data_IF_918601361994
#
_entry.id   IF_918601361994
#
_cell.length_a   1.000
_cell.length_b   1.000
_cell.length_c   1.000
_cell.angle_alpha   90.00
_cell.angle_beta   90.00
_cell.angle_gamma   90.00
#
_symmetry.space_group_name_H-M   'P 1'
#
loop_
_entity.id
_entity.type
_entity.pdbx_description
1 polymer ?
#
# COMPACT_ATOMS: atom_id res chain seq x y z
N UNK A 1 -40.66 35.35 -30.52
CA UNK A 1 -40.30 36.06 -29.01
C UNK A 1 -39.63 35.51 -28.10
N UNK A 2 -38.31 35.42 -28.07
CA UNK A 2 -37.26 36.06 -27.77
C UNK A 2 -35.77 35.82 -28.83
N UNK A 3 -35.01 37.01 -29.00
CA UNK A 3 -33.62 36.71 -29.51
C UNK A 3 -32.89 36.20 -29.49
N UNK A 4 -31.38 35.75 -29.64
CA UNK A 4 -30.18 35.66 -28.96
C UNK A 4 -29.71 36.79 -29.08
N UNK A 5 -28.68 36.66 -28.32
CA UNK A 5 -27.50 38.01 -28.37
C UNK A 5 -26.16 37.73 -28.25
N UNK A 6 -25.05 37.50 -29.33
CA UNK A 6 -23.58 37.25 -29.78
C UNK A 6 -22.99 38.12 -29.11
N UNK A 7 -21.47 38.27 -27.89
CA UNK A 7 -21.00 38.86 -28.05
C UNK A 7 -19.48 38.88 -28.17
N UNK A 8 -19.56 40.02 -28.93
CA UNK A 8 -18.04 40.21 -29.77
C UNK A 8 -16.61 40.44 -28.80
N UNK A 9 -15.92 39.64 -29.17
CA UNK A 9 -14.07 40.31 -28.47
C UNK A 9 -14.07 41.18 -29.54
N UNK A 10 -13.31 42.24 -28.99
CA UNK A 10 -12.32 42.86 -29.65
C UNK A 10 -11.15 42.89 -29.15
N UNK A 11 -10.00 43.15 -30.46
CA UNK A 11 -8.31 42.93 -29.81
C UNK A 11 -8.37 44.18 -29.33
N UNK A 12 -6.93 44.46 -28.61
CA UNK A 12 -6.40 45.88 -28.21
C UNK A 12 -5.14 45.57 -27.98
N UNK A 13 -4.27 46.21 -29.00
CA UNK A 13 -2.69 45.88 -28.89
C UNK A 13 -2.56 46.90 -27.81
N UNK A 14 -1.45 46.49 -27.27
CA UNK A 14 -0.50 47.33 -26.68
C UNK A 14 1.32 47.75 -26.68
N UNK A 15 1.24 48.80 -27.54
CA UNK A 15 2.87 49.39 -27.69
C UNK A 15 4.04 49.46 -27.19
N UNK A 16 5.35 48.69 -27.42
CA UNK A 16 6.61 48.97 -27.04
C UNK A 16 6.70 50.14 -27.07
N UNK A 17 7.29 50.83 -25.83
CA UNK A 17 8.34 52.50 -25.78
C UNK A 17 9.56 52.00 -25.36
N UNK A 18 10.70 52.49 -25.52
CA UNK A 18 12.23 52.11 -25.13
C UNK A 18 12.29 54.01 -24.57
N UNK A 19 12.97 54.52 -23.92
CA UNK A 19 13.62 55.15 -23.67
C UNK A 19 14.58 55.30 -23.31
N UNK A 20 16.22 55.91 -23.69
CA UNK A 20 17.61 55.76 -23.35
C UNK A 20 18.27 56.83 -22.56
N UNK A 21 19.37 56.29 -22.06
CA UNK A 21 20.58 57.00 -21.33
C UNK A 21 20.17 58.55 -20.44
N UNK A 22 20.74 58.44 -19.66
CA UNK A 22 21.71 59.50 -19.15
C UNK A 22 23.27 58.95 -18.27
N UNK A 23 23.96 59.27 -18.76
CA UNK A 23 25.48 58.80 -17.58
C UNK A 23 25.89 60.20 -16.80
N UNK A 24 25.46 60.20 -15.25
CA UNK A 24 26.80 60.36 -14.86
C UNK A 24 27.76 59.69 -13.95
N UNK A 25 28.78 60.07 -14.37
CA UNK A 25 30.42 59.77 -13.80
C UNK A 25 30.54 60.26 -12.27
N UNK A 26 30.83 59.57 -11.29
CA UNK A 26 31.18 59.95 -10.22
C UNK A 26 32.23 58.96 -10.23
N UNK A 27 33.30 59.63 -10.33
CA UNK A 27 34.49 58.48 -9.29
C UNK A 27 35.01 58.75 -7.71
N UNK A 28 34.72 57.38 -7.05
CA UNK A 28 35.12 57.59 -5.77
C UNK A 28 35.76 56.04 -5.48
N UNK A 29 37.04 56.70 -5.36
CA UNK A 29 38.43 55.43 -4.58
C UNK A 29 37.64 54.68 -3.46
N UNK A 30 36.70 53.86 -3.50
CA UNK A 30 36.96 53.40 -1.89
C UNK A 30 37.03 51.50 -1.94
N UNK A 31 38.20 50.91 -2.06
CA UNK A 31 38.28 49.57 -1.85
C UNK A 31 37.62 49.28 -0.62
N UNK A 32 36.77 48.26 -0.71
CA UNK A 32 36.25 47.32 0.16
C UNK A 32 37.22 45.94 0.52
N UNK A 33 37.70 45.63 1.06
CA UNK A 33 38.47 44.92 1.75
C UNK A 33 37.61 43.60 1.52
N UNK A 34 37.37 43.16 0.72
CA UNK A 34 36.30 41.24 0.59
C UNK A 34 37.55 40.35 1.27
N UNK A 35 37.00 40.29 2.65
CA UNK A 35 36.73 39.54 3.45
C UNK A 35 35.86 38.45 2.64
N UNK A 36 35.87 37.78 2.02
CA UNK A 36 35.43 36.48 1.62
C UNK A 36 35.39 35.32 2.50
N UNK A 37 34.31 35.20 3.56
CA UNK A 37 34.36 33.82 4.64
C UNK A 37 35.23 32.56 4.58
N UNK A 38 35.81 31.68 4.38
CA UNK A 38 35.82 30.49 3.99
C UNK A 38 34.71 29.85 3.24
N UNK A 39 34.79 29.60 2.23
CA UNK A 39 33.56 28.84 1.38
C UNK A 39 33.98 27.62 2.47
N UNK A 40 32.33 27.33 2.81
CA UNK A 40 32.35 26.16 3.49
C UNK A 40 31.69 25.16 2.27
N UNK A 41 32.49 24.46 2.29
CA UNK A 41 32.49 23.35 1.86
C UNK A 41 31.55 22.61 2.48
N UNK A 42 30.41 22.60 2.92
CA UNK A 42 29.82 21.61 3.56
C UNK A 42 30.20 20.16 2.53
N UNK A 43 30.65 19.62 3.03
CA UNK A 43 30.50 18.53 2.10
C UNK A 43 29.35 17.64 1.85
N UNK A 44 28.89 17.78 0.74
CA UNK A 44 27.63 17.21 0.00
C UNK A 44 27.54 15.25 0.67
N UNK A 45 28.75 14.82 1.06
CA UNK A 45 28.48 13.13 1.25
C UNK A 45 28.18 13.52 2.60
N UNK A 46 28.45 14.22 3.56
CA UNK A 46 27.92 14.30 4.81
C UNK A 46 26.50 14.12 5.01
N UNK A 47 25.62 14.39 4.03
CA UNK A 47 23.76 14.87 4.06
C UNK A 47 23.57 12.87 3.63
N UNK A 48 23.88 11.99 3.16
CA UNK A 48 23.65 11.07 2.85
C UNK A 48 23.54 9.76 4.14
N UNK A 49 24.40 10.22 5.23
CA UNK A 49 24.66 8.97 6.12
C UNK A 49 23.44 9.11 6.90
N UNK A 50 22.64 10.03 6.95
CA UNK A 50 21.61 9.71 7.76
C UNK A 50 19.80 9.19 7.57
N UNK A 51 19.89 7.85 8.01
CA UNK A 51 19.09 7.27 7.03
C UNK A 51 17.73 7.30 8.32
N UNK A 52 16.56 7.07 8.12
CA UNK A 52 16.07 7.26 9.23
C UNK A 52 15.62 5.67 9.61
N UNK A 53 15.04 5.66 10.95
CA UNK A 53 15.59 4.51 12.16
C UNK A 53 14.98 2.87 10.78
N UNK A 54 13.85 2.97 10.36
CA UNK A 54 13.35 1.95 9.70
C UNK A 54 14.13 1.35 8.20
N UNK A 55 14.74 2.74 7.81
CA UNK A 55 15.11 1.89 6.41
C UNK A 55 17.04 1.93 6.61
N UNK A 56 17.42 1.79 7.69
CA UNK A 56 18.46 1.88 8.40
C UNK A 56 18.93 0.49 8.56
N UNK A 57 18.04 -0.91 8.47
CA UNK A 57 18.33 -1.98 8.86
C UNK A 57 18.28 -2.28 10.42
N UNK A 58 19.56 -2.92 10.62
CA UNK A 58 19.83 -3.32 11.80
C UNK A 58 20.14 -2.07 12.97
N UNK A 59 19.97 -1.34 13.03
CA UNK A 59 20.13 0.26 13.44
C UNK A 59 19.29 0.15 15.01
N UNK A 60 19.78 0.52 15.90
CA UNK A 60 19.41 0.66 17.04
C UNK A 60 18.16 2.07 17.07
N UNK A 61 16.75 2.06 17.04
CA UNK A 61 16.07 3.14 17.09
C UNK A 61 16.04 4.46 17.97
N UNK A 62 17.51 4.19 18.43
CA UNK A 62 18.07 5.55 19.56
C UNK A 62 18.33 6.86 18.90
N UNK A 63 18.08 8.05 19.29
CA UNK A 63 18.50 8.86 18.57
C UNK A 63 17.84 9.35 16.88
N UNK A 64 16.49 8.89 16.72
CA UNK A 64 15.82 9.16 15.25
C UNK A 64 16.61 9.11 13.98
N UNK A 65 18.29 8.48 14.13
CA UNK A 65 18.96 8.93 12.69
C UNK A 65 20.06 7.46 13.02
N UNK A 66 20.05 7.17 11.70
CA UNK A 66 21.08 5.82 11.57
C UNK A 66 21.78 6.00 10.78
N UNK A 67 23.05 5.75 10.91
CA UNK A 67 24.05 5.87 10.23
C UNK A 67 24.11 4.13 9.78
N UNK A 68 23.83 4.06 8.31
CA UNK A 68 23.90 3.03 7.35
C UNK A 68 25.56 2.27 7.25
N UNK A 69 25.22 1.07 7.35
CA UNK A 69 26.41 0.17 7.26
C UNK A 69 26.80 0.30 5.69
N UNK A 70 28.26 0.53 5.42
CA UNK A 70 28.69 0.53 4.33
C UNK A 70 28.26 -0.02 2.93
N UNK A 71 27.94 -0.94 3.33
CA UNK A 71 27.72 -2.61 2.83
C UNK A 71 25.86 -1.82 1.83
N UNK A 72 25.48 -1.14 1.74
CA UNK A 72 24.05 -1.26 1.13
C UNK A 72 24.52 0.02 0.52
N UNK A 73 24.61 0.01 -1.22
CA UNK A 73 25.20 0.76 -2.24
C UNK A 73 23.81 1.37 -2.90
N UNK A 74 22.51 1.31 -2.19
CA UNK A 74 21.09 2.33 -2.52
C UNK A 74 21.35 3.28 -2.09
N UNK A 75 21.30 4.41 -2.29
CA UNK A 75 21.14 5.77 -1.55
C UNK A 75 19.34 6.13 -1.61
N UNK A 76 19.32 7.05 -0.32
CA UNK A 76 18.17 7.15 -0.72
C UNK A 76 17.03 8.03 -1.81
N UNK A 77 17.68 8.63 -2.76
CA UNK A 77 17.17 9.33 -3.54
C UNK A 77 17.53 8.36 -4.80
N UNK A 78 18.17 7.02 -5.04
CA UNK A 78 18.13 5.51 -5.62
C UNK A 78 17.01 5.03 -5.58
N UNK A 79 16.51 5.18 -4.34
CA UNK A 79 15.50 3.70 -3.44
C UNK A 79 14.13 4.05 -4.85
N UNK A 80 13.35 3.18 -5.70
CA UNK A 80 12.44 3.26 -6.14
C UNK A 80 11.31 2.55 -5.17
N UNK A 81 9.93 2.36 -6.24
CA UNK A 81 9.02 1.33 -5.36
C UNK A 81 8.38 2.06 -4.82
N UNK A 82 7.55 1.53 -3.97
CA UNK A 82 6.32 2.22 -2.88
C UNK A 82 6.40 2.33 -1.67
N UNK A 83 7.57 2.05 -0.99
CA UNK A 83 7.91 1.75 0.30
C UNK A 83 8.79 2.11 1.00
N UNK A 84 10.38 2.26 0.53
CA UNK A 84 11.26 2.84 0.80
C UNK A 84 12.74 2.46 0.42
N UNK A 85 13.87 2.45 1.13
CA UNK A 85 15.10 1.87 0.32
C UNK A 85 15.35 0.41 1.13
N UNK A 86 14.88 0.50 2.39
CA UNK A 86 15.45 -1.18 2.90
C UNK A 86 13.95 -1.75 2.09
N UNK A 87 13.58 -1.68 1.46
CA UNK A 87 12.41 -2.51 0.56
C UNK A 87 12.62 -2.87 -1.08
N UNK A 88 13.14 -1.63 -1.10
CA UNK A 88 13.93 -1.38 -2.63
C UNK A 88 15.37 -2.73 -2.97
N UNK A 89 16.34 -2.16 -1.78
CA UNK A 89 17.22 -3.11 -1.54
C UNK A 89 17.37 -4.23 -1.32
N UNK A 90 16.03 -5.07 -0.79
CA UNK A 90 16.06 -6.04 -0.85
C UNK A 90 15.05 -6.69 -2.17
N UNK A 91 15.50 -6.33 -3.74
CA UNK A 91 15.54 -6.71 -4.91
C UNK A 91 14.27 -7.05 -5.85
N UNK A 92 14.27 -7.17 -7.00
CA UNK A 92 12.88 -7.83 -7.39
C UNK A 92 12.56 -9.27 -7.17
N UNK A 93 11.17 -9.14 -7.52
CA UNK A 93 10.50 -10.70 -7.16
C UNK A 93 9.81 -10.70 -6.07
N UNK A 94 9.46 -9.46 -5.16
CA UNK A 94 8.90 -9.90 -3.88
C UNK A 94 7.53 -10.15 -3.98
N UNK A 95 7.22 -10.83 -3.11
CA UNK A 95 5.95 -11.23 -2.75
C UNK A 95 5.41 -10.57 -1.42
N UNK A 96 4.07 -9.94 -1.66
CA UNK A 96 3.99 -8.76 -0.57
C UNK A 96 2.31 -9.04 0.22
N UNK A 97 2.62 -9.27 1.88
CA UNK A 97 1.56 -8.76 2.73
C UNK A 97 1.61 -7.57 2.95
N UNK A 98 0.72 -6.59 2.65
CA UNK A 98 0.28 -5.17 2.39
C UNK A 98 -0.66 -4.77 3.32
N UNK A 99 -0.57 -3.95 4.55
CA UNK A 99 -0.71 -3.47 5.26
C UNK A 99 -0.88 -1.91 6.16
N UNK A 100 -2.08 -1.76 6.46
CA UNK A 100 -2.02 -0.38 6.99
C UNK A 100 -2.31 -0.34 8.17
N UNK A 101 -1.45 0.62 8.98
CA UNK A 101 -1.67 1.05 10.66
C UNK A 101 -1.93 2.59 10.70
N UNK A 102 -2.41 2.95 11.63
CA UNK A 102 -2.86 4.49 12.11
C UNK A 102 -3.56 4.36 13.66
N UNK A 103 -3.58 5.63 14.68
CA UNK A 103 -3.79 5.62 15.30
C UNK A 103 -3.31 4.70 16.54
N UNK A 104 -3.26 5.11 17.64
CA UNK A 104 -3.16 4.80 18.89
C UNK A 104 -3.77 3.32 19.86
N UNK A 105 -4.91 2.74 19.09
CA UNK A 105 -5.49 1.94 20.07
C UNK A 105 -4.43 0.62 19.78
N UNK A 106 -4.10 0.33 21.32
CA UNK A 106 -2.92 -0.65 21.43
C UNK A 106 -3.02 -2.03 20.57
N UNK A 107 -4.99 -2.77 20.60
CA UNK A 107 -5.22 -3.79 19.98
C UNK A 107 -4.24 -4.19 18.67
N UNK A 108 -4.26 -3.14 17.66
CA UNK A 108 -3.75 -3.34 16.06
C UNK A 108 -2.56 -3.37 16.37
N UNK A 109 -1.53 -2.97 17.08
CA UNK A 109 -0.08 -3.22 17.56
C UNK A 109 0.21 -4.39 17.90
N UNK A 110 -0.96 -4.84 18.72
CA UNK A 110 -0.21 -6.80 19.27
C UNK A 110 -0.97 -7.35 18.31
N UNK A 111 -1.82 -7.24 17.61
CA UNK A 111 -2.03 -7.92 16.35
C UNK A 111 -0.69 -7.40 14.90
N UNK A 112 -0.59 -6.51 15.04
CA UNK A 112 0.82 -6.72 13.86
C UNK A 112 1.79 -7.37 14.45
N UNK A 113 2.17 -7.84 15.98
CA UNK A 113 3.26 -9.00 15.88
C UNK A 113 2.70 -10.21 15.96
N UNK A 114 1.55 -10.52 16.18
CA UNK A 114 0.98 -11.86 15.73
C UNK A 114 0.65 -12.03 14.12
N UNK A 115 0.64 -11.07 13.61
CA UNK A 115 0.61 -11.39 11.69
C UNK A 115 1.91 -11.21 11.54
N UNK A 116 3.01 -10.95 11.75
CA UNK A 116 4.62 -11.22 11.45
C UNK A 116 4.79 -12.37 11.55
N UNK A 117 4.34 -12.73 13.24
CA UNK A 117 4.27 -14.20 13.30
C UNK A 117 4.03 -15.31 12.13
N UNK A 118 2.51 -15.32 12.22
CA UNK A 118 2.26 -15.78 11.19
C UNK A 118 2.58 -15.91 9.66
N UNK A 119 3.00 -15.01 9.27
CA UNK A 119 3.01 -14.46 7.45
C UNK A 119 4.87 -15.54 7.88
N UNK A 120 5.69 -15.56 8.52
CA UNK A 120 6.92 -15.70 8.88
C UNK A 120 6.77 -17.68 8.83
N UNK A 121 5.57 -17.96 9.53
CA UNK A 121 5.46 -19.55 9.38
C UNK A 121 4.72 -20.08 7.86
N UNK A 122 3.74 -19.02 7.82
CA UNK A 122 2.56 -19.57 6.70
C UNK A 122 2.92 -19.46 5.50
N UNK A 123 3.53 -18.25 5.09
CA UNK A 123 4.10 -17.86 3.64
C UNK A 123 5.53 -16.90 4.01
N UNK A 124 5.95 -18.55 3.83
CA UNK A 124 7.67 -18.30 3.70
C UNK A 124 8.23 -17.76 2.00
N UNK A 125 9.33 -16.62 2.46
CA UNK A 125 9.42 -16.09 1.16
C UNK A 125 8.80 -14.79 0.74
N UNK A 126 7.95 -14.54 1.86
CA UNK A 126 6.64 -13.50 1.88
C UNK A 126 7.16 -12.24 2.38
N UNK A 127 7.28 -11.01 2.10
CA UNK A 127 7.75 -9.47 2.86
C UNK A 127 6.33 -9.20 3.53
N UNK A 128 6.56 -8.64 4.57
CA UNK A 128 5.52 -7.74 5.29
C UNK A 128 5.64 -6.07 5.04
N UNK A 129 5.19 -5.40 4.06
CA UNK A 129 4.94 -4.10 4.38
C UNK A 129 4.04 -2.97 5.09
N UNK A 130 4.32 -2.66 5.97
CA UNK A 130 3.38 -1.41 6.88
C UNK A 130 3.60 -0.47 6.48
N UNK A 131 2.57 0.18 5.61
CA UNK A 131 2.26 1.60 5.58
C UNK A 131 1.25 2.45 6.98
N UNK A 132 2.60 3.44 7.47
CA UNK A 132 2.06 4.26 8.24
C UNK A 132 2.92 5.48 8.64
N UNK A 133 2.60 6.03 9.40
CA UNK A 133 3.74 7.47 10.27
C UNK A 133 4.53 6.60 11.29
N UNK A 134 5.54 6.63 10.40
CA UNK A 134 7.23 5.74 11.71
C UNK A 134 7.55 6.52 12.90
N UNK A 135 7.74 7.74 12.80
CA UNK A 135 7.96 8.69 13.77
C UNK A 135 6.64 8.62 15.06
N UNK A 136 5.99 8.12 14.60
CA UNK A 136 4.87 8.61 16.22
C UNK A 136 4.84 6.96 16.65
N UNK A 137 5.66 6.19 16.04
CA UNK A 137 5.27 4.71 16.78
C UNK A 137 6.62 3.85 17.00
N UNK A 138 7.89 4.48 17.43
CA UNK A 138 8.90 3.60 16.99
C UNK A 138 8.72 2.94 18.41
N UNK A 139 8.07 3.05 19.62
CA UNK A 139 8.17 1.85 20.41
C UNK A 139 7.67 0.76 20.00
N UNK A 140 6.77 0.31 19.48
CA UNK A 140 5.93 -0.40 18.73
C UNK A 140 6.93 -1.37 17.80
N UNK A 141 7.14 -0.36 16.82
CA UNK A 141 7.97 -0.72 15.23
C UNK A 141 9.36 -1.47 15.27
N UNK A 142 10.16 -0.57 16.35
CA UNK A 142 11.60 -0.88 16.28
C UNK A 142 11.87 -2.41 16.71
N UNK A 143 11.37 -2.13 17.93
CA UNK A 143 11.64 -4.40 18.44
C UNK A 143 11.04 -5.25 17.38
N UNK A 144 9.76 -5.17 16.69
CA UNK A 144 9.28 -5.89 15.46
C UNK A 144 10.73 -5.77 14.25
N UNK A 145 11.13 -4.60 13.96
CA UNK A 145 12.19 -4.50 12.92
C UNK A 145 13.54 -5.65 12.73
N UNK A 146 14.05 -5.65 14.97
CA UNK A 146 14.59 -6.37 14.45
C UNK A 146 14.65 -7.70 14.49
N UNK A 147 13.51 -8.19 15.12
CA UNK A 147 12.93 -9.99 15.32
C UNK A 147 12.61 -10.19 13.98
N UNK A 148 12.14 -9.30 12.90
CA UNK A 148 11.52 -9.77 11.36
C UNK A 148 11.99 -9.40 10.40
N UNK A 149 13.11 -9.66 10.18
CA UNK A 149 14.07 -9.48 8.75
C UNK A 149 12.89 -9.50 7.61
N UNK A 150 11.62 -10.45 7.27
CA UNK A 150 11.15 -9.70 6.05
C UNK A 150 10.12 -8.55 6.49
N UNK A 151 9.83 -7.80 7.67
CA UNK A 151 9.51 -6.84 7.76
C UNK A 151 10.11 -5.61 7.59
N UNK A 152 9.10 -4.64 6.33
CA UNK A 152 9.32 -3.35 5.92
C UNK A 152 8.42 -2.27 6.68
N UNK A 153 9.00 -1.48 6.86
CA UNK A 153 7.89 -0.21 7.23
C UNK A 153 7.92 1.06 6.21
N UNK A 154 6.88 1.50 6.12
CA UNK A 154 6.74 2.18 4.64
C UNK A 154 6.16 3.60 4.88
N UNK A 155 6.64 4.64 4.85
CA UNK A 155 6.42 6.02 5.58
C UNK A 155 6.04 6.84 4.53
N UNK A 156 4.32 6.82 4.81
CA UNK A 156 3.66 7.55 3.81
C UNK A 156 3.65 9.07 3.64
N UNK A 157 4.30 9.46 4.50
CA UNK A 157 4.47 11.05 4.66
C UNK A 157 5.90 11.09 3.59
N UNK A 158 6.38 9.85 3.09
CA UNK A 158 8.24 10.25 2.72
C UNK A 158 8.03 9.01 1.51
N UNK A 159 6.90 8.34 0.86
CA UNK A 159 7.21 7.56 -0.15
C UNK A 159 8.15 7.68 -1.29
N UNK A 160 9.29 6.95 -1.80
CA UNK A 160 9.74 6.81 -3.34
C UNK A 160 9.10 7.71 -4.11
N UNK A 161 9.34 8.40 -5.25
CA UNK A 161 8.41 9.10 -6.74
C UNK A 161 8.07 8.02 -7.58
N UNK A 162 6.97 7.42 -8.00
CA UNK A 162 6.40 8.89 -8.05
C UNK A 162 5.18 9.31 -6.77
N UNK A 163 5.02 8.76 -5.59
CA UNK A 163 4.21 8.77 -4.67
C UNK A 163 4.07 9.50 -4.00
N UNK A 164 5.70 9.75 -3.81
CA UNK A 164 5.59 10.85 -2.22
C UNK A 164 4.95 10.71 -1.45
N UNK A 165 4.85 12.03 -0.58
CA UNK A 165 3.71 11.90 0.62
C UNK A 165 1.98 11.94 0.01
N UNK A 166 1.90 10.65 1.04
CA UNK A 166 0.13 10.20 0.99
C UNK A 166 -0.46 10.72 2.21
N UNK A 167 -0.07 11.10 2.69
CA UNK A 167 -0.89 10.90 4.31
C UNK A 167 -2.30 12.20 4.15
N UNK A 168 -2.31 12.62 3.39
CA UNK A 168 -3.91 12.83 2.44
C UNK A 168 -4.74 12.09 2.17
N UNK A 169 -4.27 11.01 2.34
CA UNK A 169 -5.33 9.60 1.65
C UNK A 169 -5.59 8.83 2.53
N UNK A 170 -6.71 9.02 2.61
CA UNK A 170 -7.42 7.85 4.05
C UNK A 170 -6.33 6.27 4.08
N UNK A 171 -6.36 6.18 5.60
CA UNK A 171 -5.46 5.37 6.39
C UNK A 171 -5.63 4.03 5.60
N UNK A 172 -6.95 3.55 5.57
CA UNK A 172 -7.52 2.24 5.01
C UNK A 172 -7.10 2.14 3.34
N UNK A 173 -6.60 2.96 2.68
CA UNK A 173 -5.82 2.38 1.16
C UNK A 173 -4.43 3.14 1.42
N UNK A 174 -3.61 3.10 2.29
CA UNK A 174 -2.21 3.64 1.95
C UNK A 174 -1.86 1.74 1.78
N UNK A 175 -2.57 0.74 2.53
CA UNK A 175 -2.34 -0.55 2.19
C UNK A 175 -2.51 -0.98 0.49
N UNK A 176 -2.97 -0.01 -0.49
CA UNK A 176 -2.92 -0.38 -1.99
C UNK A 176 -2.26 0.25 -2.34
N UNK A 177 -0.79 0.66 -2.10
CA UNK A 177 0.52 1.45 -2.06
C UNK A 177 1.56 0.53 -3.05
N UNK A 178 1.61 -1.22 -2.85
CA UNK A 178 2.63 -1.83 -3.32
C UNK A 178 1.62 -2.21 -5.16
N UNK A 179 0.34 -2.03 -5.17
CA UNK A 179 -0.40 -2.63 -6.45
C UNK A 179 0.03 -1.84 -8.01
N UNK A 180 1.00 -2.93 -8.69
CA UNK A 180 1.94 -2.27 -9.56
C UNK A 180 3.12 -1.87 -9.36
N UNK A 181 4.16 -1.98 -8.11
CA UNK A 181 5.02 -1.85 -7.80
C UNK A 181 5.84 -2.39 -8.74
N UNK A 182 7.41 -2.34 -9.14
CA UNK A 182 7.78 -2.91 -10.61
C UNK A 182 8.87 -3.63 -9.80
N UNK A 183 8.62 -4.38 -8.54
CA UNK A 183 9.73 -5.48 -7.33
C UNK A 183 8.58 -6.18 -7.13
N UNK A 184 7.50 -5.95 -7.18
CA UNK A 184 6.52 -6.66 -6.32
C UNK A 184 5.64 -7.80 -7.87
N UNK A 185 5.52 -9.16 -7.28
CA UNK A 185 4.87 -10.14 -8.23
C UNK A 185 3.93 -10.45 -7.90
N UNK A 186 3.17 -10.52 -6.77
CA UNK A 186 2.12 -11.03 -5.64
C UNK A 186 2.06 -9.30 -4.59
N UNK A 187 0.85 -9.63 -4.37
CA UNK A 187 0.62 -8.43 -3.42
C UNK A 187 -1.14 -9.14 -2.70
N UNK A 188 -0.58 -9.19 -1.59
CA UNK A 188 -1.78 -9.43 -0.67
C UNK A 188 -2.07 -8.44 0.19
N UNK A 189 -3.46 -7.67 0.41
CA UNK A 189 -4.14 -6.94 1.00
C UNK A 189 -4.90 -7.00 2.21
N UNK A 190 -4.53 -6.38 3.28
CA UNK A 190 -4.76 -6.79 4.61
C UNK A 190 -5.14 -6.52 5.70
N UNK A 191 -6.47 -6.15 6.45
CA UNK A 191 -6.55 -5.45 7.76
C UNK A 191 -5.69 -5.81 8.99
N UNK A 192 -5.33 -4.91 9.50
CA UNK A 192 -4.15 -5.55 10.84
C UNK A 192 -4.83 -5.96 12.00
N UNK A 193 -6.48 -6.01 11.96
CA UNK A 193 -6.85 -6.61 12.99
C UNK A 193 -7.40 -8.14 13.05
N UNK A 194 -7.60 -8.64 11.55
CA UNK A 194 -7.63 -10.13 11.27
C UNK A 194 -6.15 -10.85 11.04
N UNK A 195 -6.77 -12.10 11.94
CA UNK A 195 -5.93 -13.34 11.99
C UNK A 195 -5.49 -13.67 10.43
N UNK A 196 -3.47 -14.04 10.41
CA UNK A 196 -4.11 -15.15 9.61
C UNK A 196 -4.16 -16.28 9.37
N UNK A 197 -4.76 -17.10 9.04
CA UNK A 197 -4.97 -18.55 9.06
C UNK A 197 -5.06 -19.33 7.96
N UNK A 198 -5.06 -20.84 8.76
CA UNK A 198 -4.71 -21.93 7.28
C UNK A 198 -6.08 -22.28 6.66
N UNK A 199 -6.91 -21.48 7.00
CA UNK A 199 -8.03 -21.67 5.78
C UNK A 199 -7.89 -20.28 4.90
N UNK A 200 -7.00 -19.28 5.48
CA UNK A 200 -6.96 -17.96 3.93
C UNK A 200 -5.89 -18.74 3.66
N UNK A 201 -4.34 -19.17 4.19
CA UNK A 201 -3.20 -20.08 3.43
C UNK A 201 -3.90 -20.89 2.18
N UNK A 202 -4.53 -21.48 2.21
CA UNK A 202 -5.48 -22.57 1.78
C UNK A 202 -6.20 -21.70 0.57
N UNK A 203 -6.80 -20.84 0.70
CA UNK A 203 -7.34 -20.09 -0.16
C UNK A 203 -6.45 -19.25 -1.32
N UNK A 204 -5.27 -19.11 -0.55
CA UNK A 204 -3.73 -18.34 -1.48
C UNK A 204 -3.37 -19.14 -1.97
N UNK A 205 -3.43 -19.70 -1.34
CA UNK A 205 -2.46 -21.03 -2.34
C UNK A 205 -3.28 -21.78 -3.52
N UNK A 206 -4.40 -22.25 -3.29
CA UNK A 206 -5.59 -22.14 -4.66
C UNK A 206 -5.38 -21.20 -5.64
N UNK A 207 -5.34 -19.81 -4.96
CA UNK A 207 -5.59 -18.87 -6.20
C UNK A 207 -4.00 -18.49 -6.95
N UNK A 208 -2.37 -18.67 -6.24
CA UNK A 208 -1.31 -19.18 -7.08
C UNK A 208 -1.65 -19.90 -7.73
N UNK A 209 -2.05 -21.44 -7.75
CA UNK A 209 -2.01 -22.39 -8.07
C UNK A 209 -2.87 -22.37 -9.83
N UNK A 210 -4.05 -21.37 -9.13
CA UNK A 210 -4.91 -21.51 -10.88
C UNK A 210 -4.27 -20.24 -12.04
N UNK A 211 -3.68 -19.58 -11.60
CA UNK A 211 -2.75 -18.79 -12.52
C UNK A 211 -3.33 -17.86 -13.04
N UNK A 212 -4.74 -17.36 -12.06
CA UNK A 212 -5.59 -15.83 -11.99
C UNK A 212 -4.16 -15.00 -11.73
N UNK A 213 -4.93 -13.96 -12.16
CA UNK A 213 -4.03 -12.47 -11.42
C UNK A 213 -4.90 -11.69 -10.40
N UNK A 214 -6.15 -12.33 -10.00
CA UNK A 214 -6.69 -11.38 -8.91
C UNK A 214 -7.12 -12.67 -7.92
N UNK A 215 -7.43 -12.49 -6.45
CA UNK A 215 -7.89 -12.89 -5.76
C UNK A 215 -9.32 -11.97 -4.95
N UNK A 216 -9.91 -12.90 -4.34
CA UNK A 216 -11.11 -12.17 -3.47
C UNK A 216 -11.52 -13.25 -2.88
N UNK A 217 -11.47 -12.92 -1.30
CA UNK A 217 -11.92 -13.74 0.03
C UNK A 217 -13.22 -13.13 0.50
N UNK A 218 -14.48 -14.38 0.81
CA UNK A 218 -15.65 -13.55 1.30
C UNK A 218 -16.41 -14.75 2.27
N UNK A 219 -15.87 -14.36 3.30
CA UNK A 219 -16.08 -16.07 4.39
C UNK A 219 -16.98 -15.44 5.29
N UNK A 220 -17.95 -14.32 5.49
CA UNK A 220 -19.39 -14.34 6.57
C UNK A 220 -20.23 -13.58 5.32
N UNK A 221 -21.60 -13.79 5.85
CA UNK A 221 -22.92 -13.75 5.42
C UNK A 221 -22.76 -11.66 4.85
N UNK A 222 -22.03 -11.15 6.21
CA UNK A 222 -22.35 -10.00 5.65
C UNK A 222 -20.60 -9.62 4.63
N UNK A 223 -19.59 -10.03 3.65
CA UNK A 223 -18.87 -9.99 2.87
C UNK A 223 -19.60 -9.75 1.66
N UNK A 224 -20.68 -9.45 1.40
CA UNK A 224 -21.64 -9.05 0.15
C UNK A 224 -21.54 -8.37 -0.66
N UNK A 225 -19.86 -7.63 -0.59
CA UNK A 225 -19.26 -6.45 -1.56
C UNK A 225 -18.50 -7.14 -2.16
N UNK A 226 -18.25 -6.49 -4.13
CA UNK A 226 -17.64 -7.09 -4.87
C UNK A 226 -15.69 -7.52 -4.04
N UNK A 227 -15.41 -6.45 -3.26
CA UNK A 227 -14.00 -6.62 -2.81
C UNK A 227 -13.75 -5.91 -1.39
N UNK A 228 -13.87 -6.91 -0.70
CA UNK A 228 -13.28 -6.39 0.70
C UNK A 228 -11.97 -6.10 0.98
N UNK A 229 -11.98 -4.44 1.65
CA UNK A 229 -10.71 -3.83 1.80
C UNK A 229 -8.98 -4.65 2.16
N UNK A 230 -9.34 -5.46 3.21
CA UNK A 230 -8.17 -6.43 3.18
C UNK A 230 -8.58 -7.72 3.61
N UNK A 231 -9.43 -8.03 2.16
CA UNK A 231 -9.50 -9.55 1.51
C UNK A 231 -9.45 -9.81 0.31
N UNK A 232 -8.08 -9.29 -0.58
CA UNK A 232 -7.89 -10.07 -2.41
C UNK A 232 -6.75 -9.60 -2.56
N UNK A 233 -6.27 -9.58 -3.74
CA UNK A 233 -5.10 -10.37 -4.16
C UNK A 233 -4.35 -10.11 -5.25
N UNK A 234 -3.62 -9.36 -6.08
CA UNK A 234 -3.41 -9.37 -7.29
C UNK A 234 -1.74 -10.07 -7.30
N UNK A 235 -1.64 -10.31 -8.51
CA UNK A 235 -0.46 -10.78 -9.08
C UNK A 235 -0.17 -10.42 -10.81
N UNK A 236 1.14 -9.98 -10.99
CA UNK A 236 1.48 -9.91 -12.38
C UNK A 236 2.47 -10.39 -13.16
N UNK A 237 2.74 -11.49 -12.54
CA UNK A 237 4.46 -12.73 -12.92
C UNK A 237 3.69 -13.50 -13.88
N UNK A 238 2.38 -14.30 -13.75
CA UNK A 238 1.95 -14.77 -15.13
C UNK A 238 2.18 -15.46 -16.40
N UNK A 239 2.62 -14.16 -16.98
CA UNK A 239 3.43 -13.73 -18.19
C UNK A 239 4.48 -12.91 -18.03
N UNK A 240 5.48 -13.27 -18.07
CA UNK A 240 6.86 -12.02 -17.82
C UNK A 240 7.19 -11.26 -18.68
N UNK A 241 6.64 -11.36 -20.19
CA UNK A 241 6.84 -10.60 -21.24
C UNK A 241 5.78 -9.64 -21.21
N UNK A 242 4.53 -9.83 -19.74
CA UNK A 242 3.76 -8.94 -19.88
C UNK A 242 3.57 -7.95 -19.01
N UNK A 243 4.60 -8.72 -17.90
CA UNK A 243 5.08 -8.02 -16.25
C UNK A 243 5.14 -6.27 -16.07
N UNK A 244 5.47 -5.85 -16.83
CA UNK A 244 5.94 -4.48 -16.65
C UNK A 244 4.72 -3.87 -17.00
N UNK A 245 4.29 -3.99 -18.15
CA UNK A 245 2.71 -3.36 -19.10
C UNK A 245 1.47 -3.44 -17.56
N UNK A 246 1.44 -4.78 -17.07
CA UNK A 246 0.63 -5.21 -16.17
C UNK A 246 1.01 -4.13 -15.09
N UNK A 247 2.34 -4.00 -14.35
CA UNK A 247 2.17 -3.27 -13.55
C UNK A 247 1.96 -1.88 -13.69
N UNK A 248 2.65 -1.31 -15.15
CA UNK A 248 2.39 0.16 -15.11
C UNK A 248 1.06 0.19 -15.39
N UNK A 249 0.15 -0.35 -15.92
CA UNK A 249 -1.67 -0.30 -15.80
C UNK A 249 -2.10 -0.49 -14.15
N UNK A 250 -1.55 -1.61 -13.66
CA UNK A 250 -1.95 -1.25 -12.36
C UNK A 250 -1.73 -0.40 -11.22
N UNK A 251 -0.42 0.31 -12.02
CA UNK A 251 -0.08 1.65 -10.81
C UNK A 251 -0.90 2.82 -11.04
N UNK A 252 -1.23 2.48 -12.52
CA UNK A 252 -2.04 3.80 -12.73
C UNK A 252 -3.56 3.54 -12.14
N UNK A 253 -4.08 2.44 -12.12
CA UNK A 253 -5.30 2.27 -10.97
C UNK A 253 -4.85 2.49 -9.66
N UNK A 254 -4.01 2.15 -9.39
CA UNK A 254 -3.72 2.41 -8.12
C UNK A 254 -3.62 4.03 -7.73
N UNK A 255 -3.40 4.80 -8.68
CA UNK A 255 -2.87 6.48 -8.50
C UNK A 255 -4.36 6.88 -8.66
N UNK A 256 -5.65 6.56 -9.22
CA UNK A 256 -6.71 6.18 -9.42
C UNK A 256 -7.44 6.11 -8.23
N UNK A 257 -6.96 5.41 -7.72
CA UNK A 257 -7.78 4.65 -6.22
C UNK A 257 -7.55 5.66 -4.88
N UNK A 258 -6.06 5.64 -5.19
CA UNK A 258 -5.67 6.80 -3.85
C UNK A 258 -6.08 8.25 -4.23
N UNK A 259 -6.34 8.96 -5.73
CA UNK A 259 -6.82 10.19 -5.64
C UNK A 259 -8.39 9.70 -5.06
N UNK A 260 -9.22 9.16 -5.80
CA UNK A 260 -10.54 8.69 -4.99
C UNK A 260 -10.92 8.53 -3.99
N UNK A 261 -9.65 8.55 -2.71
CA UNK A 261 -9.55 8.18 -1.64
C UNK A 261 -9.46 9.16 -0.89
N UNK A 262 -8.96 10.57 -1.69
CA UNK A 262 -8.61 11.91 -1.02
C UNK A 262 -10.51 12.30 -0.34
N UNK A 263 -10.48 12.79 0.85
CA UNK A 263 -11.71 13.59 1.59
C UNK A 263 -12.91 11.89 1.79
N UNK A 264 -12.39 10.50 1.88
CA UNK A 264 -13.37 9.68 2.42
C UNK A 264 -13.68 10.03 3.79
N UNK A 265 -14.93 10.13 4.10
CA UNK A 265 -15.09 10.09 5.79
C UNK A 265 -16.22 8.58 6.17
N UNK A 266 -16.30 7.97 5.10
CA UNK A 266 -17.62 6.90 5.49
C UNK A 266 -17.16 5.48 5.80
N UNK A 267 -17.25 4.88 6.53
CA UNK A 267 -16.98 3.32 6.77
C UNK A 267 -17.77 2.60 5.10
N UNK A 268 -16.78 1.86 4.58
CA UNK A 268 -16.80 1.09 3.13
C UNK A 268 -16.64 1.88 1.92
N UNK A 269 -16.28 3.36 1.95
CA UNK A 269 -15.92 3.90 0.73
C UNK A 269 -14.57 3.53 0.43
N UNK A 270 -13.74 2.86 0.88
CA UNK A 270 -12.75 1.81 0.56
C UNK A 270 -13.10 1.01 -0.65
N UNK A 271 -14.37 0.25 -0.44
CA UNK A 271 -14.52 -1.12 -1.04
C UNK A 271 -15.27 -0.34 -2.26
N UNK A 272 -16.11 0.65 -2.24
CA UNK A 272 -16.85 1.23 -3.25
C UNK A 272 -15.70 1.41 -4.17
N UNK A 273 -15.10 2.27 -3.90
CA UNK A 273 -13.23 2.83 -4.54
C UNK A 273 -12.83 1.29 -5.59
N UNK A 274 -12.82 0.42 -4.98
CA UNK A 274 -12.32 -1.22 -5.14
C UNK A 274 -13.36 -1.36 -6.38
N UNK A 275 -14.29 -1.60 -6.26
CA UNK A 275 -15.45 -1.45 -7.35
C UNK A 275 -15.36 -0.95 -7.60
N UNK A 276 -15.38 0.26 -7.79
CA UNK A 276 -15.67 1.12 -9.07
C UNK A 276 -14.43 1.06 -9.87
N UNK A 277 -12.98 1.11 -9.40
CA UNK A 277 -11.90 1.39 -9.86
C UNK A 277 -10.82 -0.11 -10.39
N UNK A 278 -11.21 -1.08 -9.47
CA UNK A 278 -10.56 -1.95 -9.64
C UNK A 278 -11.06 -3.12 -10.48
N UNK A 279 -12.35 -3.63 -9.80
CA UNK A 279 -13.38 -4.74 -9.96
C UNK A 279 -13.68 -5.19 -11.43
N UNK A 280 -13.70 -4.05 -12.50
CA UNK A 280 -14.13 -4.15 -13.67
C UNK A 280 -12.72 -4.54 -14.88
N UNK A 281 -11.54 -4.77 -14.17
CA UNK A 281 -10.30 -5.30 -14.31
C UNK A 281 -10.09 -6.65 -14.12
N UNK A 282 -10.72 -7.33 -12.56
CA UNK A 282 -10.85 -8.51 -12.33
C UNK A 282 -11.84 -9.21 -13.17
N UNK A 283 -12.80 -8.92 -13.83
CA UNK A 283 -13.90 -9.65 -14.37
C UNK A 283 -13.02 -10.72 -15.42
N UNK A 284 -13.28 -12.34 -15.23
CA UNK A 284 -12.76 -12.79 -16.05
C UNK A 284 -11.31 -13.08 -15.40
N UNK A 285 -11.16 -12.54 -14.73
CA UNK A 285 -9.17 -12.61 -14.23
C UNK A 285 -9.04 -13.11 -12.86
N UNK A 286 -10.14 -13.16 -11.95
CA UNK A 286 -10.16 -12.98 -10.69
C UNK A 286 -10.58 -14.57 -10.10
N UNK A 287 -9.73 -15.56 -9.07
CA UNK A 287 -10.75 -16.40 -8.49
C UNK A 287 -11.71 -15.75 -7.42
N UNK A 288 -12.18 -15.94 -7.00
CA UNK A 288 -13.01 -15.51 -5.44
C UNK A 288 -13.31 -16.64 -4.96
N UNK A 289 -13.20 -16.66 -4.06
CA UNK A 289 -13.82 -17.78 -3.14
C UNK A 289 -15.11 -17.27 -1.79
N UNK A 290 -16.17 -18.15 -1.54
CA UNK A 290 -17.15 -17.60 -1.28
C UNK A 290 -17.98 -18.44 -0.58
N UNK A 291 -18.07 -18.21 0.33
CA UNK A 291 -19.08 -19.37 1.39
C UNK A 291 -20.74 -18.75 1.10
N UNK A 292 -21.06 -17.16 1.41
CA UNK A 292 -22.38 -17.38 1.39
C UNK A 292 -23.14 -16.46 0.67
N UNK A 293 -22.32 -15.72 -0.44
CA UNK A 293 -23.18 -14.59 -1.41
C UNK A 293 -22.43 -15.33 -2.43
N UNK A 294 -22.48 -16.53 -2.78
CA UNK A 294 -22.06 -17.47 -4.14
C UNK A 294 -23.57 -17.19 -5.68
N UNK A 295 -24.37 -16.88 -4.43
CA UNK A 295 -25.58 -16.62 -5.30
C UNK A 295 -26.33 -15.18 -6.05
N UNK A 296 -24.66 -14.12 -4.84
CA UNK A 296 -24.80 -12.37 -5.10
C UNK A 296 -23.91 -12.41 -6.68
N UNK A 297 -23.06 -13.09 -6.28
CA UNK A 297 -21.66 -12.88 -6.79
C UNK A 297 -21.74 -13.96 -8.01
N UNK A 298 -21.83 -13.81 -9.24
CA UNK A 298 -21.10 -15.33 -10.72
C UNK A 298 -20.15 -15.37 -10.51
N UNK A 299 -20.03 -16.91 -10.27
CA UNK A 299 -18.46 -17.15 -11.13
C UNK A 299 -17.63 -17.38 -10.06
N UNK A 300 -17.98 -17.28 -8.51
CA UNK A 300 -16.95 -17.61 -7.36
C UNK A 300 -17.06 -19.54 -7.55
N UNK A 301 -15.86 -19.63 -6.13
CA UNK A 301 -15.53 -21.22 -6.37
C UNK A 301 -15.54 -21.05 -4.63
N UNK A 302 -16.65 -22.22 -4.31
CA UNK A 302 -16.54 -22.47 -2.70
C UNK A 302 -14.86 -22.32 -1.90
N UNK A 303 -14.83 -22.25 -0.75
CA UNK A 303 -13.65 -22.50 -0.05
C UNK A 303 -13.19 -23.61 -0.16
N UNK A 304 -11.64 -23.55 -0.19
CA UNK A 304 -11.29 -25.15 -0.11
C UNK A 304 -11.08 -25.72 0.98
N UNK A 305 -11.24 -25.46 2.40
CA UNK A 305 -11.20 -26.05 3.40
C UNK A 305 -12.55 -25.79 3.85
N UNK A 306 -13.02 -26.78 5.05
CA UNK A 306 -13.78 -26.91 5.99
C UNK A 306 -13.91 -25.28 7.49
N UNK A 307 -15.01 -25.12 7.41
CA UNK A 307 -14.36 -24.09 8.43
C UNK A 307 -14.44 -24.88 9.92
N UNK A 308 -13.36 -24.56 10.59
CA UNK A 308 -13.67 -25.06 11.76
C UNK A 308 -14.02 -23.94 12.86
N UNK A 309 -14.45 -24.11 14.02
CA UNK A 309 -15.23 -23.31 15.68
C UNK A 309 -15.72 -22.18 14.93
N UNK A 310 -16.45 -22.26 13.38
CA UNK A 310 -17.09 -20.90 13.37
C UNK A 310 -16.08 -19.69 12.93
N UNK A 311 -14.58 -19.92 13.13
CA UNK A 311 -14.15 -19.00 12.70
C UNK A 311 -14.00 -18.94 11.12
N UNK A 312 -14.02 -17.31 10.79
CA UNK A 312 -14.14 -16.50 9.71
C UNK A 312 -12.78 -15.92 9.20
N UNK A 313 -11.76 -15.88 7.64
CA UNK A 313 -11.23 -15.45 7.44
C UNK A 313 -11.70 -13.43 7.41
N UNK A 314 -10.81 -12.48 7.60
CA UNK A 314 -10.92 -11.42 7.80
C UNK A 314 -12.22 -11.15 9.07
N UNK A 315 -12.02 -11.70 10.26
CA UNK A 315 -12.35 -11.65 11.24
C UNK A 315 -11.67 -10.79 12.29
N UNK A 316 -12.10 -9.59 13.05
CA UNK A 316 -11.32 -8.47 13.44
C UNK A 316 -10.69 -9.21 14.63
N UNK A 317 -10.30 -10.07 14.83
CA UNK A 317 -10.67 -11.32 16.60
C UNK A 317 -9.52 -10.48 17.15
N UNK A 318 -8.55 -8.98 16.13
CA UNK A 318 -7.65 -9.13 17.34
C UNK A 318 -8.30 -7.61 18.17
N UNK A 319 -9.20 -7.45 18.02
CA UNK A 319 -9.94 -6.40 18.94
C UNK A 319 -10.63 -6.89 20.12
N UNK A 320 -10.40 -6.75 20.77
CA UNK A 320 -11.02 -7.01 22.34
C UNK A 320 -12.79 -7.54 22.46
N UNK A 321 -13.26 -6.67 21.45
CA UNK A 321 -14.94 -6.86 21.44
C UNK A 321 -15.37 -7.70 20.72
N UNK A 322 -14.69 -8.25 19.56
CA UNK A 322 -14.52 -9.01 18.37
C UNK A 322 -13.87 -10.34 18.45
N UNK A 323 -13.18 -11.01 19.44
CA UNK A 323 -12.40 -11.93 19.77
C UNK A 323 -12.80 -13.22 19.33
N UNK A 324 -14.47 -12.94 20.35
CA UNK A 324 -14.85 -14.60 20.19
C UNK A 324 -16.01 -14.30 19.15
N UNK A 325 -15.79 -13.62 18.00
CA UNK A 325 -16.98 -13.65 17.06
C UNK A 325 -17.08 -14.77 16.19
N UNK A 326 -17.97 -15.52 15.85
CA UNK A 326 -17.94 -17.08 15.01
C UNK A 326 -19.35 -17.02 14.22
N UNK A 327 -19.57 -17.71 13.34
CA UNK A 327 -20.25 -17.40 12.37
C UNK A 327 -21.32 -19.49 12.25
N UNK A 328 -22.07 -19.32 12.91
CA UNK A 328 -22.46 -20.03 13.70
C UNK A 328 -23.73 -20.15 12.24
N UNK A 329 -23.76 -20.01 10.91
CA UNK A 329 -24.84 -20.11 9.99
C UNK A 329 -23.85 -21.61 9.36
N UNK A 330 -24.81 -21.86 8.83
CA UNK A 330 -24.58 -23.21 7.71
C UNK A 330 -24.46 -22.44 6.55
N UNK A 331 -23.62 -23.32 5.93
CA UNK A 331 -23.55 -22.60 4.18
C UNK A 331 -24.48 -22.84 3.34
N UNK A 332 -25.23 -21.68 2.21
CA UNK A 332 -25.89 -22.49 1.14
C UNK A 332 -25.34 -23.75 0.60
N UNK A 333 -25.97 -24.63 0.68
CA UNK A 333 -25.74 -26.00 -0.25
C UNK A 333 -25.08 -25.34 -1.63
N UNK A 334 -25.94 -24.35 -2.04
CA UNK A 334 -25.24 -24.07 -3.64
C UNK A 334 -23.29 -24.02 -3.26
N UNK A 335 -22.92 -23.02 -2.38
CA UNK A 335 -21.78 -22.55 -2.04
C UNK A 335 -21.36 -23.48 -1.58
N UNK A 336 -21.51 -24.60 -0.97
CA UNK A 336 -20.34 -25.67 -0.86
C UNK A 336 -19.85 -26.32 -1.93
N UNK A 337 -18.51 -26.47 -1.91
CA UNK A 337 -17.74 -27.83 -2.59
C UNK A 337 -18.69 -28.68 -3.63
N UNK A 338 -18.71 -28.84 -4.31
CA UNK A 338 -18.85 -30.14 -5.18
C UNK A 338 -18.93 -31.42 -4.67
N UNK A 339 -17.46 -31.41 -4.16
CA UNK A 339 -17.02 -32.79 -3.58
C UNK A 339 -16.92 -32.97 -2.11
N UNK A 340 -17.98 -31.97 -1.13
CA UNK A 340 -17.80 -31.82 0.20
C UNK A 340 -19.04 -30.70 0.32
N UNK A 341 -20.36 -31.55 -0.04
CA UNK A 341 -21.61 -31.12 0.15
C UNK A 341 -21.71 -31.59 1.82
N UNK A 342 -21.17 -31.97 2.34
CA UNK A 342 -21.55 -32.40 3.77
C UNK A 342 -20.71 -31.65 4.22
N UNK A 343 -19.69 -30.45 4.33
CA UNK A 343 -19.54 -29.25 4.90
C UNK A 343 -20.32 -28.42 4.96
N UNK A 344 -21.38 -29.00 5.95
CA UNK A 344 -22.26 -27.28 6.66
C UNK A 344 -21.70 -26.16 7.01
N UNK A 345 -20.58 -26.47 7.45
CA UNK A 345 -19.98 -25.20 7.78
C UNK A 345 -18.59 -25.27 6.54
N UNK A 346 -18.96 -24.05 6.07
CA UNK A 346 -17.73 -23.82 4.41
C UNK A 346 -17.59 -22.67 4.66
#
# INVERSE_FOLDING_TARGET
MVRAEVSVWRRGAWTCVAASLLLLTYTNTFKPLLHTPPRETHNLSFLESHLPWWDGGHCRCDGQVCVAEATTEVSIKGAGGTCGRRSWAAGDKQRVVSLSLYGDNPDYWLGLKEILHQVGVMYPGWMVRLYTVPHAHATHLCPLLNLYTNFYVCDITNLPPPLGNISHVHPMMWRIAPLGDPQVTALMVRDSDSQVSERERAAVKAWLESGKHFHVMRDHPSHDVHILGGMWGARWDQRLQYQRENALLLSSIRNEMLEDAQGMTKYGEDQQILTKRLWPLMVGRVLAHDSYCCLLFRGTTPWPTQRIDGYFVGSPSFRKEYKNQTVPKPCPVRCRPKQHRDWIYC
#
